data_IF_419753254894
#
_entry.id   IF_419753254894
#
_cell.length_a   1.000
_cell.length_b   1.000
_cell.length_c   1.000
_cell.angle_alpha   90.00
_cell.angle_beta   90.00
_cell.angle_gamma   90.00
#
_symmetry.space_group_name_H-M   'P 1'
#
loop_
_entity.id
_entity.type
_entity.pdbx_description
1 polymer ?
#
# COMPACT_ATOMS: atom_id res chain seq x y z
N UNK A 1 -43.02 36.09 31.29
CA UNK A 1 -42.12 35.03 31.30
C UNK A 1 -41.16 34.92 30.14
N UNK A 2 -39.91 34.41 30.61
CA UNK A 2 -39.30 34.50 29.59
C UNK A 2 -39.23 33.31 28.49
N UNK A 3 -39.62 32.83 27.24
CA UNK A 3 -39.42 31.91 26.02
C UNK A 3 -37.71 31.76 25.46
N UNK A 4 -36.85 31.00 26.48
CA UNK A 4 -35.67 30.62 26.12
C UNK A 4 -36.24 28.96 26.05
N UNK A 5 -35.10 29.42 24.78
CA UNK A 5 -35.05 27.39 24.19
C UNK A 5 -36.02 26.97 23.29
N UNK A 6 -35.87 26.27 22.42
CA UNK A 6 -35.60 25.37 21.54
C UNK A 6 -34.87 25.72 20.46
N UNK A 7 -33.42 26.47 20.34
CA UNK A 7 -32.77 26.12 19.55
C UNK A 7 -31.62 25.53 19.26
N UNK A 8 -31.44 24.85 20.92
CA UNK A 8 -30.44 24.15 21.22
C UNK A 8 -30.48 22.81 20.62
N UNK A 9 -31.35 22.06 20.34
CA UNK A 9 -32.27 20.64 20.36
C UNK A 9 -31.55 20.36 18.98
N UNK A 10 -31.36 21.22 17.82
CA UNK A 10 -31.37 21.08 16.77
C UNK A 10 -29.67 20.88 16.23
N UNK A 11 -28.97 21.33 16.88
CA UNK A 11 -27.82 21.80 16.70
C UNK A 11 -27.05 20.45 17.26
N UNK A 12 -27.53 19.62 18.12
CA UNK A 12 -26.97 18.15 18.26
C UNK A 12 -27.63 16.90 17.33
N UNK A 13 -28.29 17.41 16.24
CA UNK A 13 -28.21 16.13 14.81
C UNK A 13 -27.16 16.96 14.01
N UNK A 14 -26.51 18.06 14.22
CA UNK A 14 -25.15 17.79 13.16
C UNK A 14 -24.34 17.71 14.01
N UNK A 15 -23.84 16.28 14.48
CA UNK A 15 -22.96 15.54 15.13
C UNK A 15 -22.82 14.70 13.86
N UNK A 16 -21.43 14.53 13.57
CA UNK A 16 -20.30 14.58 12.44
C UNK A 16 -21.04 13.72 11.04
N UNK A 17 -21.08 14.72 9.92
CA UNK A 17 -20.92 14.40 9.02
C UNK A 17 -19.73 13.24 8.15
N UNK A 18 -19.20 13.44 9.66
CA UNK A 18 -18.07 12.60 9.26
C UNK A 18 -18.37 11.40 9.63
N UNK A 19 -19.29 10.78 8.52
CA UNK A 19 -19.22 9.38 8.42
C UNK A 19 -17.80 8.61 7.60
N UNK A 20 -16.93 8.40 7.82
CA UNK A 20 -15.63 7.04 7.76
C UNK A 20 -15.62 7.64 5.72
N UNK A 21 -15.19 8.35 5.30
CA UNK A 21 -14.55 8.54 3.62
C UNK A 21 -15.31 6.64 3.74
N UNK A 22 -16.39 6.10 2.92
CA UNK A 22 -16.31 4.77 2.37
C UNK A 22 -15.59 4.61 1.08
N UNK A 23 -14.54 3.91 1.74
CA UNK A 23 -13.39 3.63 0.45
C UNK A 23 -13.95 2.76 -0.88
N UNK A 24 -13.92 3.57 -1.92
CA UNK A 24 -14.97 2.67 -2.73
C UNK A 24 -14.85 1.89 -3.25
N UNK A 25 -15.27 0.60 -3.05
CA UNK A 25 -15.00 -0.79 -3.41
C UNK A 25 -14.48 -0.84 -5.02
N UNK A 26 -13.15 -0.46 -5.21
CA UNK A 26 -12.45 -0.59 -6.69
C UNK A 26 -10.78 -0.85 -6.17
N UNK A 27 -10.44 -1.63 -7.70
CA UNK A 27 -9.16 -2.05 -8.02
C UNK A 27 -8.04 -0.63 -7.70
N UNK A 28 -8.25 0.29 -7.33
CA UNK A 28 -7.63 1.89 -7.95
C UNK A 28 -7.23 1.99 -6.17
N UNK A 29 -8.17 1.45 -5.45
CA UNK A 29 -7.59 1.38 -3.46
C UNK A 29 -7.00 0.33 -3.41
N UNK A 30 -5.88 0.14 -4.24
CA UNK A 30 -4.95 -1.22 -3.87
C UNK A 30 -3.43 -0.06 -4.32
N UNK A 31 -2.45 0.30 -3.18
CA UNK A 31 -1.47 0.78 -3.95
C UNK A 31 -0.31 -0.10 -2.96
N UNK A 32 0.54 0.20 -4.47
CA UNK A 32 1.79 -0.59 -4.07
C UNK A 32 2.65 0.83 -3.56
N UNK A 33 3.69 0.21 -2.81
CA UNK A 33 4.84 1.04 -1.57
C UNK A 33 6.14 0.37 -2.03
N UNK A 34 6.94 1.03 -2.77
CA UNK A 34 8.30 0.72 -2.60
C UNK A 34 9.19 1.48 -1.58
N UNK A 35 10.01 0.80 -0.83
CA UNK A 35 10.88 1.39 -0.11
C UNK A 35 12.35 1.04 -0.22
N UNK A 36 13.18 1.82 0.05
CA UNK A 36 14.77 1.76 -0.21
C UNK A 36 15.14 1.13 1.11
N UNK A 37 15.85 -0.12 1.01
CA UNK A 37 17.26 -0.34 1.71
C UNK A 37 18.47 0.10 2.18
N UNK A 38 18.30 0.43 3.15
CA UNK A 38 20.22 0.99 3.14
C UNK A 38 21.00 -0.03 4.65
N UNK A 39 22.19 0.13 4.48
CA UNK A 39 22.62 -0.47 5.20
C UNK A 39 23.58 0.29 5.75
N UNK A 40 24.21 -0.01 7.02
CA UNK A 40 24.70 0.92 8.09
C UNK A 40 25.41 1.79 7.84
N UNK A 41 26.05 2.05 6.50
CA UNK A 41 27.06 2.82 5.97
C UNK A 41 25.84 4.37 5.11
N UNK A 42 24.91 3.96 5.30
CA UNK A 42 24.09 4.41 4.18
C UNK A 42 23.86 4.24 2.81
N UNK A 43 24.36 3.31 2.53
CA UNK A 43 24.64 2.81 1.25
C UNK A 43 22.85 2.34 0.72
N UNK A 44 22.32 2.85 -0.09
CA UNK A 44 21.46 1.72 -0.69
C UNK A 44 21.54 0.41 -0.96
N UNK A 45 20.88 -0.39 -1.22
CA UNK A 45 21.67 -1.88 -1.38
C UNK A 45 20.41 -2.58 -1.94
N UNK A 46 19.20 -2.35 -1.78
CA UNK A 46 17.59 -2.58 -2.39
C UNK A 46 16.66 -1.95 -2.50
N UNK A 47 15.60 -3.13 -2.99
CA UNK A 47 13.96 -2.17 -2.25
C UNK A 47 13.10 -3.32 -1.57
N UNK A 48 12.19 -2.91 -0.94
CA UNK A 48 11.49 -3.58 -0.51
C UNK A 48 9.90 -2.83 -0.87
N UNK A 49 9.01 -4.01 -1.31
CA UNK A 49 7.81 -4.32 -1.89
C UNK A 49 6.44 -4.67 -1.08
N UNK A 50 5.68 -3.65 -0.92
CA UNK A 50 4.76 -4.39 -0.42
C UNK A 50 2.96 -3.24 -0.83
N UNK A 51 2.06 -3.77 -0.48
CA UNK A 51 1.11 -3.35 -0.90
C UNK A 51 -0.26 -2.96 0.26
N UNK A 52 -0.88 -1.92 -0.07
CA UNK A 52 -2.20 -2.02 0.91
C UNK A 52 -3.50 -2.17 -0.01
N UNK A 53 -4.13 -2.78 0.63
CA UNK A 53 -5.67 -3.55 0.35
C UNK A 53 -6.47 -2.28 0.76
N UNK A 54 -7.09 -1.22 0.48
CA UNK A 54 -7.99 -0.49 2.15
C UNK A 54 -9.27 -0.68 1.17
N UNK A 55 -9.63 -1.74 0.63
CA UNK A 55 -10.85 -2.33 0.41
C UNK A 55 -11.57 -3.30 0.94
N UNK A 56 -12.99 -3.35 1.45
CA UNK A 56 -13.99 -4.10 2.01
C UNK A 56 -13.74 -5.79 1.66
N UNK A 57 -13.23 -6.27 0.95
CA UNK A 57 -12.82 -7.30 0.27
C UNK A 57 -11.80 -7.74 -0.27
N UNK A 58 -11.04 -8.70 -0.40
CA UNK A 58 -9.88 -9.49 -1.03
C UNK A 58 -9.05 -9.51 -1.91
N UNK A 59 -7.88 -9.13 -2.62
CA UNK A 59 -7.68 -8.98 -3.77
C UNK A 59 -6.07 -9.36 -4.52
N UNK A 60 -6.20 -9.86 -5.48
CA UNK A 60 -4.92 -10.44 -6.24
C UNK A 60 -4.08 -9.19 -6.44
N UNK A 61 -3.05 -9.36 -6.23
CA UNK A 61 -1.76 -8.14 -6.21
C UNK A 61 -0.66 -9.36 -7.00
N UNK A 62 0.20 -9.12 -7.80
CA UNK A 62 0.44 -9.60 -8.47
C UNK A 62 1.68 -8.27 -8.87
N UNK A 63 3.22 -8.85 -8.87
CA UNK A 63 4.59 -7.97 -8.95
C UNK A 63 5.64 -8.82 -9.85
N UNK A 64 5.91 -8.18 -10.97
CA UNK A 64 6.61 -8.49 -11.98
C UNK A 64 8.29 -8.00 -12.60
N UNK A 65 9.27 -9.04 -12.11
CA UNK A 65 10.23 -7.81 -12.35
C UNK A 65 10.65 -7.90 -14.15
N UNK A 66 10.68 -7.04 -14.56
CA UNK A 66 10.86 -6.95 -16.23
C UNK A 66 12.64 -6.82 -16.86
N UNK A 67 13.14 -6.09 -15.76
CA UNK A 67 14.55 -5.90 -16.33
C UNK A 67 15.32 -6.02 -14.65
N UNK A 68 16.46 -6.67 -14.57
CA UNK A 68 17.49 -6.70 -13.76
C UNK A 68 18.70 -6.94 -13.68
N UNK A 69 19.70 -6.01 -13.31
CA UNK A 69 21.00 -6.25 -13.71
C UNK A 69 21.69 -5.71 -12.69
N UNK A 70 22.59 -6.69 -12.28
CA UNK A 70 23.63 -6.92 -10.88
C UNK A 70 22.82 -6.36 -9.83
N UNK A 71 21.21 -7.60 -9.60
CA UNK A 71 20.12 -7.69 -8.84
C UNK A 71 20.29 -8.97 -8.91
N UNK A 72 19.93 -9.68 -7.07
CA UNK A 72 19.49 -10.55 -6.55
C UNK A 72 17.84 -10.52 -6.14
N UNK A 73 16.45 -11.02 -6.40
CA UNK A 73 15.70 -10.81 -6.78
C UNK A 73 15.32 -12.16 -5.24
N UNK A 74 14.28 -11.89 -4.46
CA UNK A 74 14.18 -12.04 -2.93
C UNK A 74 12.24 -12.08 -3.16
N UNK A 75 11.45 -11.95 -4.41
CA UNK A 75 9.90 -12.25 -3.51
C UNK A 75 9.63 -13.31 -3.22
N UNK A 76 9.08 -13.27 -1.76
CA UNK A 76 8.42 -14.60 -1.53
C UNK A 76 7.50 -14.74 -2.65
N UNK A 77 5.92 -14.20 -3.12
CA UNK A 77 5.48 -14.72 -4.03
C UNK A 77 5.54 -13.51 -5.13
N UNK A 78 4.68 -14.46 -6.47
CA UNK A 78 4.64 -12.92 -7.56
C UNK A 78 3.37 -12.43 -7.49
N UNK A 79 2.49 -13.55 -6.86
CA UNK A 79 0.88 -13.02 -6.62
C UNK A 79 0.47 -13.48 -5.34
N UNK A 80 0.24 -12.41 -5.06
CA UNK A 80 -0.27 -12.55 -2.82
C UNK A 80 -1.77 -12.51 -3.24
N UNK A 81 -2.83 -13.05 -2.41
CA UNK A 81 -4.00 -12.66 -2.16
C UNK A 81 -3.96 -11.50 -0.94
N UNK A 82 -4.18 -10.38 -0.57
CA UNK A 82 -4.33 -9.70 0.10
C UNK A 82 -5.77 -9.16 1.03
N UNK A 83 -6.01 -9.68 1.96
CA UNK A 83 -7.20 -9.22 2.85
C UNK A 83 -7.56 -8.05 2.28
N UNK A 84 -8.90 -7.60 2.87
CA UNK A 84 -9.77 -6.43 3.08
C UNK A 84 -9.11 -5.80 4.14
N UNK A 85 -8.48 -4.09 4.28
CA UNK A 85 -8.11 -3.66 5.01
C UNK A 85 -6.76 -4.06 5.35
N UNK A 86 -5.81 -4.93 4.71
CA UNK A 86 -4.42 -5.38 5.27
C UNK A 86 -3.52 -4.73 4.63
N UNK A 87 -2.42 -4.94 4.73
CA UNK A 87 -1.06 -5.09 4.48
C UNK A 87 -0.71 -6.12 3.91
N UNK A 88 -0.23 -6.34 2.52
CA UNK A 88 0.39 -7.53 1.90
C UNK A 88 1.74 -7.22 1.91
N UNK A 89 2.52 -8.57 2.12
CA UNK A 89 4.28 -8.48 1.61
C UNK A 89 4.45 -9.26 0.62
N UNK A 90 5.22 -8.30 -0.50
CA UNK A 90 5.78 -8.95 -2.27
C UNK A 90 6.84 -9.73 -1.91
N UNK A 91 7.85 -8.92 -0.73
CA UNK A 91 9.79 -9.35 -1.10
C UNK A 91 10.27 -7.91 -0.95
N UNK A 92 11.50 -8.82 -1.57
CA UNK A 92 12.40 -7.61 -1.81
C UNK A 92 13.43 -7.84 -3.12
N UNK A 93 14.57 -7.17 -3.36
CA UNK A 93 15.18 -7.44 -4.28
C UNK A 93 16.19 -6.66 -3.81
N UNK A 94 17.71 -7.20 -3.75
CA UNK A 94 18.86 -6.98 -3.82
C UNK A 94 19.85 -6.47 -4.06
N UNK A 95 20.85 -5.70 -4.59
CA UNK A 95 22.21 -5.71 -5.40
C UNK A 95 23.00 -6.68 -4.92
N UNK A 96 23.79 -7.18 -5.43
CA UNK A 96 24.65 -8.24 -5.28
C UNK A 96 26.21 -7.96 -4.88
N UNK A 97 26.38 -6.87 -5.19
CA UNK A 97 27.58 -6.19 -5.68
C UNK A 97 27.53 -4.66 -5.50
N UNK A 98 27.62 -4.16 -4.17
CA UNK A 98 27.47 -2.37 -3.98
C UNK A 98 28.63 -1.54 -4.87
N UNK A 99 29.62 -2.34 -5.48
CA UNK A 99 30.81 -1.59 -6.05
C UNK A 99 30.39 -0.96 -7.72
N UNK A 100 29.34 -1.82 -7.90
CA UNK A 100 28.70 -2.15 -9.78
C UNK A 100 27.86 -1.73 -9.97
N UNK A 101 27.20 -0.72 -8.87
CA UNK A 101 25.80 -0.72 -9.26
C UNK A 101 24.81 -1.49 -9.52
N UNK A 102 23.04 -1.31 -9.21
CA UNK A 102 22.37 -1.65 -9.83
C UNK A 102 20.90 -1.66 -10.49
N UNK A 103 20.29 -1.81 -11.33
CA UNK A 103 19.23 -1.75 -11.80
C UNK A 103 18.37 -2.35 -12.01
N UNK A 104 16.72 -2.04 -12.11
CA UNK A 104 15.22 -2.96 -12.05
C UNK A 104 14.38 -2.31 -12.24
N UNK A 105 13.27 -2.94 -13.21
CA UNK A 105 12.30 -2.73 -13.71
C UNK A 105 11.26 -3.27 -13.29
N UNK A 106 9.98 -3.25 -12.78
CA UNK A 106 8.96 -3.85 -12.27
C UNK A 106 7.69 -3.26 -12.85
N UNK A 107 6.90 -4.55 -13.45
CA UNK A 107 5.54 -3.96 -13.39
C UNK A 107 4.11 -4.56 -12.37
N UNK A 108 3.10 -4.40 -12.57
CA UNK A 108 2.46 -4.41 -11.01
C UNK A 108 0.73 -4.97 -11.47
N UNK A 109 0.07 -5.83 -10.74
CA UNK A 109 -1.65 -5.34 -11.34
C UNK A 109 -2.29 -5.54 -9.61
N UNK A 110 -3.40 -4.98 -9.89
CA UNK A 110 -4.30 -5.60 -9.08
C UNK A 110 -5.93 -6.25 -9.37
N UNK A 111 -5.98 -7.46 -9.01
CA UNK A 111 -7.16 -8.06 -9.43
C UNK A 111 -8.43 -8.12 -8.36
N UNK A 112 -9.23 -8.37 -8.49
CA UNK A 112 -10.36 -8.82 -7.68
C UNK A 112 -10.55 -9.75 -7.48
N UNK A 113 -10.51 -10.85 -6.28
CA UNK A 113 -10.77 -12.20 -6.46
C UNK A 113 -11.91 -12.73 -7.05
#
# INVERSE_FOLDING_TARGET
MKKLFPFFLFVLFALPLFSEERIVDTIENVDLYVNDLYNEDDHNYGEEYYVLNRNDFPMHVSIHLTDNKNAEKHLIKSTVIVGSNLRGDLGHILQKDLSLGATWKYEWKAERD
#
